data_IF_485858957886
#
_entry.id   IF_485858957886
#
_cell.length_a   1.000
_cell.length_b   1.000
_cell.length_c   1.000
_cell.angle_alpha   90.00
_cell.angle_beta   90.00
_cell.angle_gamma   90.00
#
_symmetry.space_group_name_H-M   'P 1'
#
loop_
_entity.id
_entity.type
_entity.pdbx_description
1 polymer ?
#
# COMPACT_ATOMS: atom_id res chain seq x y z
N UNK A 1 -0.60 -21.15 1.32
CA UNK A 1 -0.69 -20.75 -0.35
C UNK A 1 0.44 -20.27 -0.91
N UNK A 2 0.81 -21.36 -1.99
CA UNK A 2 2.01 -20.57 -2.82
C UNK A 2 1.85 -19.80 -4.32
N UNK A 3 2.19 -17.83 -3.64
CA UNK A 3 2.22 -16.63 -3.73
C UNK A 3 3.74 -16.14 -3.52
N UNK A 4 4.33 -15.47 -5.02
CA UNK A 4 5.23 -14.65 -4.52
C UNK A 4 5.31 -13.79 -3.35
N UNK A 5 5.85 -13.37 -2.64
CA UNK A 5 5.53 -12.30 -1.33
C UNK A 5 6.34 -11.25 -1.89
N UNK A 6 5.42 -10.12 -2.36
CA UNK A 6 5.87 -8.90 -1.92
C UNK A 6 7.41 -8.46 -0.99
N UNK A 7 7.25 -8.78 -0.05
CA UNK A 7 8.18 -8.54 0.79
C UNK A 7 9.80 -9.37 0.66
N UNK A 8 9.77 -10.26 -0.42
CA UNK A 8 10.74 -11.31 -0.91
C UNK A 8 11.46 -10.41 -2.38
N UNK A 9 10.97 -9.44 -2.90
CA UNK A 9 11.42 -9.01 -3.96
C UNK A 9 12.02 -8.07 -3.79
N UNK A 10 13.44 -7.19 -4.79
CA UNK A 10 14.11 -6.12 -4.59
C UNK A 10 13.54 -5.16 -5.68
N UNK A 11 13.42 -3.99 -4.79
CA UNK A 11 12.40 -2.97 -5.28
C UNK A 11 12.79 -1.88 -5.99
N UNK A 12 14.09 -1.71 -5.37
CA UNK A 12 15.13 -0.93 -5.73
C UNK A 12 15.61 -0.36 -7.03
N UNK A 13 15.06 0.98 -7.53
CA UNK A 13 14.44 1.81 -8.50
C UNK A 13 13.63 1.18 -9.66
N UNK A 14 12.33 0.19 -9.18
CA UNK A 14 11.59 0.08 -10.08
C UNK A 14 10.41 0.74 -9.56
N UNK A 15 9.09 0.79 -10.73
CA UNK A 15 8.17 1.15 -10.46
C UNK A 15 7.00 0.03 -9.85
N UNK A 16 6.50 0.21 -8.86
CA UNK A 16 5.34 -1.20 -8.22
C UNK A 16 3.82 -0.67 -8.14
N UNK A 17 3.19 -1.22 -8.90
CA UNK A 17 1.86 -1.36 -8.89
C UNK A 17 1.38 -1.83 -7.26
N UNK A 18 0.58 -1.05 -6.51
CA UNK A 18 -0.43 -1.59 -5.45
C UNK A 18 -1.58 -1.72 -5.45
N UNK A 19 -2.52 -2.68 -5.38
CA UNK A 19 -3.79 -2.64 -5.61
C UNK A 19 -4.29 -2.85 -4.18
N UNK A 20 -4.25 -1.63 -3.76
CA UNK A 20 -4.73 -1.98 -1.92
C UNK A 20 -6.71 -1.28 -2.13
N UNK A 21 -7.00 -1.74 -0.57
CA UNK A 21 -8.50 -1.50 -0.84
C UNK A 21 -8.75 0.00 -0.04
N UNK A 22 -8.79 0.65 -0.82
CA UNK A 22 -8.97 2.35 -0.46
C UNK A 22 -10.47 2.59 -0.22
N UNK A 23 -11.69 1.57 -0.29
CA UNK A 23 -12.61 2.09 -0.52
C UNK A 23 -13.48 2.25 0.72
N UNK A 24 -13.53 3.28 1.09
CA UNK A 24 -13.90 4.19 2.76
C UNK A 24 -15.02 4.86 2.55
N UNK A 25 -15.44 4.82 3.61
CA UNK A 25 -16.40 5.50 3.71
C UNK A 25 -16.37 7.14 3.65
N UNK A 26 -17.01 7.78 2.68
CA UNK A 26 -16.79 9.08 2.36
C UNK A 26 -18.19 10.19 2.94
N UNK A 27 -17.83 11.43 3.72
CA UNK A 27 -18.97 12.13 3.19
C UNK A 27 -18.61 13.78 3.21
N UNK A 28 -19.31 14.47 2.04
CA UNK A 28 -18.82 15.78 1.77
C UNK A 28 -17.85 16.03 2.29
N UNK A 29 -16.90 14.76 0.99
CA UNK A 29 -15.28 14.89 0.62
C UNK A 29 -14.43 14.67 1.72
N UNK A 30 -15.02 14.14 2.82
CA UNK A 30 -13.78 13.92 3.32
C UNK A 30 -14.14 12.36 4.18
N UNK A 31 -13.05 12.03 4.45
CA UNK A 31 -13.39 10.38 4.75
C UNK A 31 -13.64 10.07 6.32
N UNK A 32 -14.57 9.48 6.53
CA UNK A 32 -15.23 9.21 8.03
C UNK A 32 -14.78 8.50 8.54
N UNK A 33 -14.03 7.39 8.39
CA UNK A 33 -13.53 6.18 8.68
C UNK A 33 -12.03 5.85 7.99
N UNK A 34 -10.99 5.68 8.53
CA UNK A 34 -9.85 5.85 7.99
C UNK A 34 -8.92 3.95 8.02
N UNK A 35 -9.61 3.22 8.86
CA UNK A 35 -9.12 1.87 9.44
C UNK A 35 -8.19 1.12 8.19
N UNK A 36 -9.10 1.13 6.38
CA UNK A 36 -8.42 0.64 5.41
C UNK A 36 -7.12 1.09 5.01
N UNK A 37 -7.39 2.68 4.84
CA UNK A 37 -6.41 3.55 4.60
C UNK A 37 -5.04 3.00 5.57
N UNK A 38 -5.35 3.37 6.98
CA UNK A 38 -4.15 2.48 7.94
C UNK A 38 -3.96 1.51 7.49
N UNK A 39 -4.70 0.32 7.53
CA UNK A 39 -4.01 -0.66 7.18
C UNK A 39 -3.44 -1.52 6.16
N UNK A 40 -3.34 -0.51 4.82
CA UNK A 40 -2.65 -0.15 3.66
C UNK A 40 -1.15 0.23 3.64
N UNK A 41 -1.42 1.43 4.45
CA UNK A 41 -0.15 2.28 5.15
C UNK A 41 1.16 1.16 5.09
N UNK A 42 1.05 0.15 5.63
CA UNK A 42 2.64 -0.45 5.91
C UNK A 42 2.78 -1.03 4.64
N UNK A 43 2.41 -1.60 4.16
CA UNK A 43 2.53 -1.73 2.38
C UNK A 43 2.90 -0.44 1.59
N UNK A 44 2.87 0.19 1.94
CA UNK A 44 3.12 1.41 1.06
C UNK A 44 4.09 2.08 1.30
N UNK A 45 4.05 1.93 2.78
CA UNK A 45 5.62 2.59 3.25
C UNK A 45 7.17 1.34 2.89
N UNK A 46 6.87 0.31 2.96
CA UNK A 46 7.91 -0.36 2.74
C UNK A 46 8.47 -0.17 1.36
N UNK A 47 7.02 -0.48 0.30
CA UNK A 47 7.17 0.06 -0.81
C UNK A 47 8.01 1.38 -1.30
N UNK A 48 7.74 2.06 -0.77
CA UNK A 48 8.61 3.67 -1.28
C UNK A 48 9.86 3.49 -0.37
N UNK A 49 10.19 3.12 0.95
CA UNK A 49 11.46 2.94 1.18
C UNK A 49 12.43 2.08 0.97
N UNK A 50 12.29 0.88 0.20
CA UNK A 50 12.63 -0.22 -0.69
C UNK A 50 12.95 -0.03 -2.31
N UNK A 51 12.06 0.97 -2.37
CA UNK A 51 12.34 1.50 -4.44
C UNK A 51 13.28 2.37 -4.01
N UNK A 52 13.08 3.30 -3.05
CA UNK A 52 14.05 4.23 -2.94
C UNK A 52 15.34 4.02 -3.47
N UNK A 53 16.66 4.41 -4.49
CA UNK A 53 17.55 4.44 -5.00
C UNK A 53 18.64 5.02 -3.80
#
# INVERSE_FOLDING_TARGET
MSVIKMTDLDLAGKRVFIRADLNVPVKEGKVTSDARIRASLPTIELALNRARK
#
